data_IF_713715905537
#
_entry.id   IF_713715905537
#
_cell.length_a   1.000
_cell.length_b   1.000
_cell.length_c   1.000
_cell.angle_alpha   90.00
_cell.angle_beta   90.00
_cell.angle_gamma   90.00
#
_symmetry.space_group_name_H-M   'P 1'
#
loop_
_entity.id
_entity.type
_entity.pdbx_description
1 polymer ?
#
# COMPACT_ATOMS: atom_id res chain seq x y z
N UNK A 1 9.64 4.06 12.63
CA UNK A 1 11.25 3.65 12.82
C UNK A 1 11.56 3.42 14.39
N UNK A 2 10.77 3.17 15.72
CA UNK A 2 11.09 3.09 16.97
C UNK A 2 12.19 1.91 17.45
N UNK A 3 12.00 -0.01 16.50
CA UNK A 3 12.95 -0.38 16.61
C UNK A 3 14.52 0.02 16.26
N UNK A 4 14.57 0.86 15.39
CA UNK A 4 15.64 1.22 14.92
C UNK A 4 16.75 1.74 15.95
N UNK A 5 16.02 2.66 16.49
CA UNK A 5 16.23 3.22 18.02
C UNK A 5 16.32 2.67 19.43
N UNK A 6 15.56 1.85 19.08
CA UNK A 6 15.90 0.87 20.56
C UNK A 6 16.89 -0.22 20.56
N UNK A 7 17.55 -1.00 19.64
CA UNK A 7 18.64 -1.74 19.80
C UNK A 7 19.91 -0.98 18.95
N UNK A 8 21.10 -1.06 20.04
CA UNK A 8 21.68 -0.45 20.23
C UNK A 8 23.02 -1.77 19.79
N UNK A 9 23.18 -3.16 19.66
CA UNK A 9 24.18 -4.16 19.87
C UNK A 9 24.09 -4.84 17.70
N UNK A 10 22.46 -4.11 17.66
CA UNK A 10 22.60 -4.56 15.54
C UNK A 10 21.95 -3.73 15.22
N UNK A 11 22.72 -3.22 13.34
CA UNK A 11 22.19 -2.50 12.72
C UNK A 11 20.78 -3.35 12.12
N UNK A 12 19.74 -1.98 12.03
CA UNK A 12 18.20 -2.55 11.61
C UNK A 12 18.13 -1.22 10.67
N UNK A 13 17.60 -2.01 9.46
CA UNK A 13 17.24 -1.01 8.38
C UNK A 13 15.38 -1.46 8.31
N UNK A 14 14.79 -0.52 8.17
CA UNK A 14 13.27 -0.52 8.27
C UNK A 14 12.98 -0.20 6.90
N UNK A 15 12.02 -0.78 5.80
CA UNK A 15 11.76 -1.09 4.55
C UNK A 15 10.09 -0.48 4.98
N UNK A 16 9.91 0.77 4.37
CA UNK A 16 8.76 1.19 4.46
C UNK A 16 7.58 0.89 3.69
N UNK A 17 7.28 -0.22 4.11
CA UNK A 17 5.90 -0.25 2.91
C UNK A 17 4.48 0.18 3.68
N UNK A 18 3.56 0.47 2.71
CA UNK A 18 2.68 0.50 3.29
C UNK A 18 1.13 -0.40 3.45
N UNK A 19 1.67 -1.39 2.40
CA UNK A 19 0.53 -2.24 1.91
C UNK A 19 1.18 -3.58 2.36
N UNK A 20 0.40 -4.50 2.29
CA UNK A 20 0.89 -5.94 2.24
C UNK A 20 1.54 -6.45 0.69
N UNK A 21 0.82 -6.80 -0.26
CA UNK A 21 1.59 -6.47 -0.91
C UNK A 21 2.69 -5.97 -1.60
N UNK A 22 3.38 -4.44 -0.83
CA UNK A 22 4.41 -3.87 -0.93
C UNK A 22 5.59 -4.91 -0.56
N UNK A 23 5.41 -5.08 1.23
CA UNK A 23 5.82 -5.82 1.85
C UNK A 23 6.31 -6.66 1.41
N UNK A 24 5.33 -8.07 0.97
CA UNK A 24 5.60 -9.25 0.07
C UNK A 24 6.76 -8.89 -1.22
N UNK A 25 6.52 -7.84 -2.36
CA UNK A 25 6.92 -7.79 -3.04
C UNK A 25 8.65 -7.41 -2.49
N UNK A 26 8.67 -6.07 -1.02
CA UNK A 26 10.09 -6.41 -0.70
C UNK A 26 10.91 -7.88 -0.18
N UNK A 27 9.94 -8.06 0.27
CA UNK A 27 10.94 -9.59 0.31
C UNK A 27 11.06 -10.40 -0.40
N UNK A 28 10.43 -10.87 -1.53
CA UNK A 28 10.77 -11.40 -3.01
C UNK A 28 11.93 -11.20 -3.27
N UNK A 29 12.49 -9.82 -3.49
CA UNK A 29 13.50 -8.87 -4.48
C UNK A 29 14.56 -9.06 -2.81
N UNK A 30 14.27 -9.84 -1.55
CA UNK A 30 15.89 -9.68 -0.66
C UNK A 30 16.76 -11.09 -1.12
N UNK A 31 17.56 -10.27 -1.22
CA UNK A 31 19.07 -11.43 -1.76
C UNK A 31 19.63 -11.46 -0.44
N UNK A 32 19.93 -12.81 -0.40
CA UNK A 32 20.69 -13.34 1.14
C UNK A 32 22.49 -12.85 0.77
N UNK A 33 23.01 -13.03 0.06
CA UNK A 33 24.32 -12.92 -0.21
C UNK A 33 24.90 -11.74 -0.48
N UNK A 34 23.61 -10.73 -0.64
CA UNK A 34 23.73 -9.52 -1.00
C UNK A 34 23.89 -8.45 0.54
N UNK A 35 25.27 -7.45 0.20
CA UNK A 35 25.29 -6.59 2.03
C UNK A 35 23.82 -5.83 2.04
N UNK A 36 23.57 -5.43 3.04
CA UNK A 36 22.36 -4.59 3.68
C UNK A 36 21.89 -3.37 3.08
N UNK A 37 22.86 -2.79 2.33
CA UNK A 37 22.68 -1.52 1.43
C UNK A 37 22.19 -1.86 0.09
N UNK A 38 23.21 -3.01 -0.51
CA UNK A 38 22.17 -2.93 -1.95
C UNK A 38 20.91 -3.66 -1.23
N UNK A 39 20.82 -4.40 -0.86
CA UNK A 39 19.20 -4.87 -0.13
C UNK A 39 18.14 -4.05 0.09
N UNK A 40 18.39 -3.19 0.58
CA UNK A 40 17.66 -1.68 1.03
C UNK A 40 17.65 -0.88 -0.31
N UNK A 41 18.57 -0.65 -1.17
CA UNK A 41 18.13 0.18 -2.34
C UNK A 41 17.06 -0.72 -2.90
N UNK A 42 17.32 -2.17 -3.43
CA UNK A 42 17.10 -3.08 -4.54
C UNK A 42 15.40 -3.34 -3.97
N UNK A 43 14.95 -3.41 -2.26
CA UNK A 43 13.71 -3.61 -2.32
C UNK A 43 12.61 -2.26 -2.10
N UNK A 44 13.80 -0.59 -1.93
CA UNK A 44 12.92 0.39 -1.90
C UNK A 44 12.61 0.85 -3.65
N UNK A 45 13.70 -0.25 -4.66
CA UNK A 45 13.37 0.34 -5.56
C UNK A 45 11.98 -0.57 -6.05
N UNK A 46 12.15 -1.58 -5.67
CA UNK A 46 10.89 -2.64 -6.27
C UNK A 46 9.44 -2.03 -5.55
N UNK A 47 9.64 -1.51 -4.56
CA UNK A 47 8.33 -1.26 -3.78
C UNK A 47 7.71 -0.09 -4.79
N UNK A 48 8.32 0.41 -5.66
CA UNK A 48 7.68 1.76 -6.31
C UNK A 48 7.47 1.09 -7.87
N UNK A 49 7.41 -0.09 -7.96
CA UNK A 49 6.81 0.13 -9.46
C UNK A 49 5.33 -1.21 -8.83
N UNK A 50 4.74 -1.02 -7.43
CA UNK A 50 3.94 -1.84 -7.10
C UNK A 50 2.65 -0.73 -6.59
N UNK A 51 1.75 -0.74 -7.11
CA UNK A 51 0.19 -0.32 -7.00
C UNK A 51 -0.61 -1.12 -6.26
N UNK A 52 -0.89 -0.92 -4.96
CA UNK A 52 -1.68 -1.33 -4.73
C UNK A 52 -3.41 -0.16 -4.80
N UNK A 53 -4.29 -1.81 -4.67
CA UNK A 53 -5.66 -1.50 -4.52
C UNK A 53 -6.49 -2.19 -3.61
N UNK A 54 -7.13 -1.86 -2.67
CA UNK A 54 -8.39 -2.20 -2.09
C UNK A 54 -9.76 -2.03 -1.65
N UNK A 55 -10.48 -3.17 -1.86
CA UNK A 55 -12.29 -3.10 -1.60
C UNK A 55 -12.34 -3.21 -0.41
N UNK A 56 -13.14 -2.97 0.36
CA UNK A 56 -13.67 -3.26 1.33
C UNK A 56 -15.24 -2.15 2.04
N UNK A 57 -15.73 -2.49 3.34
CA UNK A 57 -16.72 -1.72 3.33
C UNK A 57 -17.13 -0.76 4.67
N UNK A 58 -17.12 0.39 4.63
CA UNK A 58 -17.37 0.98 5.61
C UNK A 58 -18.25 0.28 6.77
N UNK A 59 -17.64 0.53 8.15
CA UNK A 59 -18.39 -0.19 9.37
C UNK A 59 -19.15 0.93 10.19
N UNK A 60 -18.93 2.52 9.93
CA UNK A 60 -19.72 3.75 10.41
C UNK A 60 -19.74 4.49 9.38
N UNK A 61 -20.29 5.99 9.71
CA UNK A 61 -20.63 6.57 8.78
C UNK A 61 -19.22 7.62 9.55
N UNK A 62 -18.78 8.60 8.30
CA UNK A 62 -17.64 8.86 8.49
C UNK A 62 -17.69 10.03 7.59
N UNK A 63 -17.07 11.24 7.50
CA UNK A 63 -16.41 12.32 6.74
C UNK A 63 -15.23 12.24 6.51
N UNK A 64 -14.15 11.42 5.50
CA UNK A 64 -12.71 11.48 5.27
C UNK A 64 -12.10 12.34 3.86
N UNK A 65 -11.47 13.17 4.20
CA UNK A 65 -10.96 13.73 3.16
C UNK A 65 -12.53 15.00 2.29
N UNK A 66 -12.82 15.25 1.12
CA UNK A 66 -13.57 15.37 0.85
C UNK A 66 -15.42 14.67 0.61
N UNK A 67 -15.02 13.01 0.85
CA UNK A 67 -15.97 12.02 1.04
C UNK A 67 -16.65 11.92 2.07
N UNK A 68 -18.57 12.20 1.71
CA UNK A 68 -19.07 11.33 2.64
C UNK A 68 -19.48 9.62 2.70
N UNK A 69 -19.00 9.28 3.76
CA UNK A 69 -18.86 7.74 3.52
C UNK A 69 -19.78 7.42 4.74
N UNK A 70 -20.98 6.22 4.49
CA UNK A 70 -21.96 5.89 5.03
C UNK A 70 -21.97 4.43 5.44
N UNK A 71 -22.30 3.82 6.51
CA UNK A 71 -22.03 2.57 7.01
C UNK A 71 -22.50 1.72 5.88
N UNK A 72 -22.02 0.62 5.76
CA UNK A 72 -22.16 -0.84 4.23
C UNK A 72 -21.96 0.03 3.15
N UNK A 73 -20.83 1.53 3.11
CA UNK A 73 -20.86 1.87 1.70
C UNK A 73 -19.42 1.07 1.23
N UNK A 74 -19.31 0.57 -0.03
CA UNK A 74 -18.47 0.16 -0.52
C UNK A 74 -17.23 1.15 -1.10
N UNK A 75 -15.90 1.29 -0.58
CA UNK A 75 -14.83 1.80 -0.90
C UNK A 75 -13.55 1.17 -1.11
N UNK A 76 -13.22 1.86 -2.48
CA UNK A 76 -12.02 1.53 -2.99
C UNK A 76 -10.75 2.59 -2.28
N UNK A 77 -9.82 1.80 -2.14
CA UNK A 77 -8.43 2.41 -1.82
C UNK A 77 -7.38 2.14 -1.80
N UNK A 78 -6.53 3.16 -2.27
CA UNK A 78 -4.97 3.22 -3.24
C UNK A 78 -3.99 3.31 -2.45
N UNK A 79 -3.00 3.83 -2.77
CA UNK A 79 -1.75 4.07 -1.64
C UNK A 79 -1.76 5.26 -0.65
N UNK A 80 -2.17 5.93 -1.69
CA UNK A 80 -2.85 7.40 -0.96
C UNK A 80 -4.18 8.04 -0.11
N UNK A 81 -5.23 6.71 0.02
CA UNK A 81 -6.22 6.82 0.98
C UNK A 81 -7.14 6.49 -0.05
N UNK A 82 -8.67 7.06 -0.04
CA UNK A 82 -9.94 6.48 -0.68
C UNK A 82 -10.05 7.05 -1.74
N UNK A 83 -10.30 6.11 -3.04
CA UNK A 83 -10.10 6.49 -4.31
C UNK A 83 -11.24 6.86 -4.35
N UNK A 84 -12.69 5.79 -4.21
CA UNK A 84 -13.86 6.00 -4.48
C UNK A 84 -14.69 5.22 -3.52
N UNK A 85 -15.78 5.50 -3.64
CA UNK A 85 -16.99 5.02 -2.65
C UNK A 85 -18.24 4.72 -3.06
N UNK A 86 -19.35 3.99 -3.04
CA UNK A 86 -20.05 3.34 -3.43
C UNK A 86 -21.08 1.88 -3.02
N UNK A 87 -21.87 2.10 -3.80
CA UNK A 87 -23.02 1.16 -3.07
C UNK A 87 -22.69 -0.47 -3.51
N UNK A 88 -21.97 -0.39 -4.67
CA UNK A 88 -22.06 -1.64 -5.51
C UNK A 88 -20.18 -2.04 -5.47
N UNK A 89 -19.71 -3.44 -4.91
CA UNK A 89 -18.66 -4.02 -5.22
C UNK A 89 -18.16 -4.15 -6.76
N UNK A 90 -18.91 -4.02 -7.67
CA UNK A 90 -18.17 -4.45 -9.14
C UNK A 90 -18.25 -3.25 -9.47
N UNK A 91 -19.19 -1.77 -9.15
CA UNK A 91 -18.41 -0.56 -10.17
C UNK A 91 -18.01 -0.22 -9.09
N UNK A 92 -17.83 -0.16 -7.97
CA UNK A 92 -16.72 0.16 -6.75
C UNK A 92 -15.21 0.23 -7.51
N UNK A 93 -15.06 -0.72 -7.83
CA UNK A 93 -13.87 -1.65 -8.28
C UNK A 93 -13.39 -1.11 -9.34
N UNK A 94 -14.28 -1.40 -10.41
CA UNK A 94 -13.46 -0.75 -11.70
C UNK A 94 -13.14 0.93 -11.36
N UNK A 95 -14.37 1.67 -10.93
CA UNK A 95 -13.91 2.80 -10.89
C UNK A 95 -12.35 3.25 -9.87
N UNK A 96 -12.23 2.58 -8.89
CA UNK A 96 -10.57 2.54 -8.52
C UNK A 96 -9.51 1.86 -9.50
N UNK A 97 -9.88 0.97 -9.94
CA UNK A 97 -8.99 0.59 -10.74
C UNK A 97 -8.80 1.58 -12.37
N UNK A 98 -9.69 2.23 -12.78
CA UNK A 98 -9.59 3.42 -13.83
C UNK A 98 -8.67 4.36 -12.99
N UNK A 99 -8.76 5.01 -11.44
CA UNK A 99 -7.73 5.84 -10.65
C UNK A 99 -6.52 5.27 -10.63
N UNK A 100 -5.88 3.79 -10.48
CA UNK A 100 -4.95 3.12 -10.19
C UNK A 100 -4.29 2.47 -11.92
N UNK A 101 -4.60 2.39 -12.74
CA UNK A 101 -4.23 1.85 -14.12
C UNK A 101 -3.76 3.32 -14.48
N UNK A 102 -2.11 3.45 -14.92
CA UNK A 102 -2.29 4.61 -15.40
C UNK A 102 -1.15 4.02 -17.27
N UNK A 103 -0.74 4.61 -18.44
CA UNK A 103 0.38 4.04 -19.18
C UNK A 103 1.54 3.58 -19.28
N UNK A 104 2.12 3.77 -17.64
CA UNK A 104 3.26 3.24 -16.84
C UNK A 104 2.75 1.34 -16.47
N UNK A 105 1.49 1.15 -16.22
CA UNK A 105 1.00 -0.16 -15.93
C UNK A 105 0.65 -0.79 -16.34
N UNK A 106 1.64 -1.79 -16.33
CA UNK A 106 1.84 -3.29 -17.48
C UNK A 106 0.67 -4.48 -16.75
#
# INVERSE_FOLDING_TARGET
>A
NQAKHLVEDKEIIVIPTKTVPQGITAIINFMPDADAKTNEEAMLEEVKNVKTGQVTYAVRDTHIDDKEIHEGDIMGIGDHGILTVGSEIRKTTLDMLEQLVDEDSE
#
